data_IF_514363639087
#
_entry.id   IF_514363639087
#
_cell.length_a   1.000
_cell.length_b   1.000
_cell.length_c   1.000
_cell.angle_alpha   90.00
_cell.angle_beta   90.00
_cell.angle_gamma   90.00
#
_symmetry.space_group_name_H-M   'P 1'
#
loop_
_entity.id
_entity.type
_entity.pdbx_description
1 polymer ?
#
# COMPACT_ATOMS: atom_id res chain seq x y z
N UNK A 1 -22.42 -2.48 -0.47
CA UNK A 1 -21.49 -2.32 -1.34
C UNK A 1 -20.80 -4.19 -1.61
N UNK A 2 -21.35 -5.14 -0.88
CA UNK A 2 -21.46 -5.77 -1.53
C UNK A 2 -21.83 -6.75 -2.57
N UNK A 3 -22.97 -6.18 -3.04
CA UNK A 3 -23.11 -6.90 -4.58
C UNK A 3 -22.09 -7.05 -5.44
N UNK A 4 -21.48 -5.48 -5.53
CA UNK A 4 -20.11 -6.32 -7.12
C UNK A 4 -19.38 -6.99 -6.33
N UNK A 5 -18.70 -7.14 -5.08
CA UNK A 5 -17.93 -8.18 -4.05
C UNK A 5 -18.22 -9.67 -4.27
N UNK A 6 -19.82 -9.83 -4.20
CA UNK A 6 -19.77 -11.14 -4.32
C UNK A 6 -20.25 -11.42 -5.71
N UNK A 7 -20.57 -10.95 -6.58
CA UNK A 7 -20.08 -11.18 -8.24
C UNK A 7 -18.84 -11.68 -8.38
N UNK A 8 -17.49 -10.76 -7.79
CA UNK A 8 -16.63 -11.26 -8.07
C UNK A 8 -16.29 -12.58 -7.51
N UNK A 9 -16.60 -12.57 -5.87
CA UNK A 9 -16.41 -14.20 -5.10
C UNK A 9 -17.20 -14.74 -5.85
N UNK A 10 -18.41 -14.89 -6.66
CA UNK A 10 -19.15 -15.97 -7.19
C UNK A 10 -18.36 -16.06 -8.77
N UNK A 11 -17.76 -15.78 -9.12
CA UNK A 11 -17.18 -15.66 -10.86
C UNK A 11 -15.57 -16.52 -10.38
N UNK A 12 -14.97 -16.06 -8.87
CA UNK A 12 -14.08 -16.74 -8.77
C UNK A 12 -14.37 -18.10 -8.28
N UNK A 13 -15.29 -18.60 -7.06
CA UNK A 13 -15.79 -20.34 -6.84
C UNK A 13 -16.00 -20.68 -8.09
N UNK A 14 -16.79 -20.02 -9.70
CA UNK A 14 -16.73 -20.68 -10.19
C UNK A 14 -16.25 -21.15 -10.97
N UNK A 15 -14.67 -20.79 -10.78
CA UNK A 15 -13.56 -20.84 -11.97
C UNK A 15 -13.58 -20.08 -13.15
N UNK A 16 -14.57 -19.28 -13.02
CA UNK A 16 -14.89 -18.37 -14.41
C UNK A 16 -13.37 -17.32 -14.25
N UNK A 17 -13.73 -16.73 -13.23
CA UNK A 17 -12.68 -15.75 -13.19
C UNK A 17 -11.32 -16.29 -11.99
N UNK A 18 -9.84 -16.21 -12.99
CA UNK A 18 -8.77 -16.47 -12.31
C UNK A 18 -8.53 -15.31 -11.15
N UNK A 19 -8.48 -15.73 -9.71
CA UNK A 19 -7.83 -14.74 -9.03
C UNK A 19 -6.25 -15.13 -8.57
N UNK A 20 -5.64 -14.27 -7.82
CA UNK A 20 -4.58 -14.47 -7.35
C UNK A 20 -4.50 -15.63 -6.48
N UNK A 21 -3.72 -16.56 -6.07
CA UNK A 21 -3.27 -16.90 -4.94
C UNK A 21 -2.38 -16.46 -3.80
N UNK A 22 -3.20 -16.69 -2.10
CA UNK A 22 -2.57 -15.60 -1.35
C UNK A 22 -1.86 -16.67 -0.25
N UNK A 23 -0.51 -16.97 -0.73
CA UNK A 23 0.41 -18.05 0.30
C UNK A 23 0.07 -19.38 0.23
N UNK A 24 0.11 -19.80 0.93
CA UNK A 24 -0.33 -21.44 1.06
C UNK A 24 -1.75 -21.96 1.54
N UNK A 25 -2.54 -21.36 1.41
CA UNK A 25 -3.65 -22.23 2.06
C UNK A 25 -4.82 -22.01 0.32
N UNK A 26 -3.93 -22.34 -0.37
CA UNK A 26 -5.18 -22.00 -1.66
C UNK A 26 -6.42 -21.20 -1.50
N UNK A 27 -6.58 -20.04 -0.54
CA UNK A 27 -6.63 -18.79 -0.66
C UNK A 27 -6.69 -18.04 -1.56
N UNK A 28 -7.66 -17.95 -3.10
CA UNK A 28 -7.65 -16.86 -4.23
C UNK A 28 -8.23 -15.88 -3.74
N UNK A 29 -7.76 -14.28 -4.29
CA UNK A 29 -8.06 -13.47 -4.32
C UNK A 29 -8.18 -12.56 -5.24
N UNK A 30 -9.48 -12.21 -6.09
CA UNK A 30 -9.70 -11.43 -7.45
C UNK A 30 -10.14 -9.88 -7.58
N UNK A 31 -10.20 -9.72 -6.37
CA UNK A 31 -10.20 -7.54 -6.18
C UNK A 31 -9.87 -7.21 -4.60
N UNK A 32 -9.89 -5.77 -4.48
CA UNK A 32 -9.93 -5.04 -3.54
C UNK A 32 -11.08 -3.95 -3.40
N UNK A 33 -11.82 -3.75 -2.64
CA UNK A 33 -13.01 -2.52 -2.66
C UNK A 33 -12.56 -1.71 -1.49
N UNK A 34 -12.24 -0.26 -1.95
CA UNK A 34 -12.70 0.48 -0.88
C UNK A 34 -13.56 2.06 -1.46
N UNK A 35 -14.58 1.88 -0.78
CA UNK A 35 -15.78 2.84 -1.26
C UNK A 35 -15.74 3.30 -2.58
N UNK A 36 -15.26 4.01 -3.53
CA UNK A 36 -14.99 3.78 -5.00
C UNK A 36 -13.85 3.56 -6.04
N UNK A 37 -12.53 3.08 -4.84
CA UNK A 37 -11.89 2.52 -5.38
C UNK A 37 -11.99 1.08 -5.43
N UNK A 38 -11.85 0.49 -6.61
CA UNK A 38 -11.76 -0.86 -6.98
C UNK A 38 -10.35 -1.16 -7.45
N UNK A 39 -9.75 -2.18 -6.88
CA UNK A 39 -8.25 -3.07 -7.60
C UNK A 39 -8.68 -4.65 -8.04
N UNK A 40 -8.76 -4.77 -9.23
CA UNK A 40 -8.72 -6.21 -9.85
C UNK A 40 -7.46 -6.73 -9.92
N UNK A 41 -7.31 -7.72 -9.25
CA UNK A 41 -6.11 -8.56 -9.57
C UNK A 41 -6.94 -10.08 -10.26
N UNK A 42 -6.06 -10.47 -11.36
CA UNK A 42 -6.03 -11.64 -12.02
C UNK A 42 -4.90 -12.23 -12.74
N UNK A 43 -4.55 -13.52 -13.25
CA UNK A 43 -3.49 -13.91 -13.84
C UNK A 43 -3.34 -13.36 -15.07
N UNK A 44 -4.57 -13.17 -15.78
CA UNK A 44 -4.13 -12.09 -16.96
C UNK A 44 -4.66 -12.32 -18.34
N UNK A 45 -5.62 -13.59 -18.59
CA UNK A 45 -6.09 -14.13 -19.23
C UNK A 45 -6.66 -13.10 -19.93
N UNK A 46 -6.74 -13.12 -21.21
CA UNK A 46 -8.02 -12.23 -22.28
C UNK A 46 -9.18 -12.60 -22.11
N UNK A 47 -9.48 -14.26 -21.66
CA UNK A 47 -10.96 -14.36 -20.81
C UNK A 47 -11.29 -13.76 -19.44
N UNK A 48 -10.48 -13.72 -18.57
CA UNK A 48 -10.32 -13.02 -16.92
C UNK A 48 -10.94 -11.21 -17.57
N UNK A 49 -10.18 -10.74 -18.69
CA UNK A 49 -10.59 -9.05 -18.59
C UNK A 49 -11.85 -9.00 -19.52
N UNK A 50 -12.48 -9.85 -19.96
CA UNK A 50 -13.41 -9.84 -20.80
C UNK A 50 -14.93 -10.01 -20.07
N UNK A 51 -14.39 -11.15 -18.75
CA UNK A 51 -15.16 -11.63 -17.77
C UNK A 51 -15.45 -10.33 -16.28
N UNK A 52 -14.23 -9.71 -16.08
CA UNK A 52 -14.13 -8.42 -15.47
C UNK A 52 -14.89 -7.66 -16.10
N UNK A 53 -14.91 -7.04 -17.27
CA UNK A 53 -16.17 -6.21 -18.00
C UNK A 53 -17.49 -6.42 -18.31
N UNK A 54 -17.42 -7.28 -18.14
CA UNK A 54 -19.04 -8.14 -18.05
C UNK A 54 -19.71 -7.99 -16.67
N UNK A 55 -18.78 -8.42 -15.64
CA UNK A 55 -19.42 -8.06 -14.47
C UNK A 55 -19.66 -6.92 -13.99
N UNK A 56 -18.95 -5.97 -14.60
CA UNK A 56 -18.75 -4.28 -14.29
C UNK A 56 -19.87 -3.63 -15.12
N UNK A 57 -20.19 -4.32 -16.25
CA UNK A 57 -21.43 -3.81 -16.84
C UNK A 57 -22.39 -4.21 -16.31
N UNK A 58 -22.90 -5.64 -15.86
CA UNK A 58 -23.93 -6.02 -15.22
C UNK A 58 -23.98 -5.30 -13.91
N UNK A 59 -23.36 -4.74 -12.90
CA UNK A 59 -22.86 -3.94 -12.07
C UNK A 59 -23.42 -2.96 -12.36
N UNK A 60 -23.19 -2.25 -12.97
CA UNK A 60 -23.58 -1.05 -13.54
C UNK A 60 -25.02 -0.59 -14.05
N UNK A 61 -25.51 -1.99 -14.94
CA UNK A 61 -26.97 -1.83 -15.14
C UNK A 61 -28.07 -1.94 -13.77
N UNK A 62 -27.25 -2.84 -12.67
CA UNK A 62 -28.15 -3.07 -11.94
C UNK A 62 -27.99 -1.74 -10.74
N UNK A 63 -27.43 -1.45 -10.19
CA UNK A 63 -27.11 -0.12 -9.29
C UNK A 63 -27.52 1.47 -9.90
N UNK A 64 -27.27 1.75 -11.54
CA UNK A 64 -27.13 2.68 -11.98
C UNK A 64 -25.77 3.54 -12.12
N UNK A 65 -24.75 2.71 -11.28
CA UNK A 65 -23.46 3.36 -11.43
C UNK A 65 -22.51 3.22 -12.11
N UNK A 66 -21.79 4.12 -13.02
CA UNK A 66 -20.92 4.20 -14.15
C UNK A 66 -19.71 4.16 -13.76
N UNK A 67 -19.23 2.74 -14.71
CA UNK A 67 -17.26 2.82 -14.47
C UNK A 67 -16.90 3.99 -15.39
N UNK A 68 -16.00 4.42 -14.73
CA UNK A 68 -15.15 5.18 -15.20
C UNK A 68 -13.98 4.74 -15.85
N UNK A 69 -14.06 4.17 -17.03
CA UNK A 69 -12.78 3.43 -17.34
C UNK A 69 -11.88 5.06 -17.59
N UNK A 70 -11.72 5.71 -18.14
CA UNK A 70 -11.07 6.71 -18.43
C UNK A 70 -9.82 7.28 -17.19
N UNK A 71 -10.55 6.85 -15.87
CA UNK A 71 -9.40 6.46 -15.02
C UNK A 71 -8.95 4.96 -14.46
N UNK A 72 -9.74 3.87 -15.27
CA UNK A 72 -8.87 2.60 -15.18
C UNK A 72 -7.99 2.45 -16.00
N UNK A 73 -6.89 2.02 -14.89
CA UNK A 73 -5.53 1.55 -15.85
C UNK A 73 -5.47 -0.43 -15.41
N UNK A 74 -4.56 -0.65 -16.70
CA UNK A 74 -4.60 -2.08 -16.90
C UNK A 74 -2.83 -1.99 -16.16
N UNK A 75 -2.40 -3.01 -15.19
CA UNK A 75 -0.85 -3.14 -14.70
C UNK A 75 -0.49 -4.38 -14.95
N UNK A 76 0.61 -4.97 -15.63
CA UNK A 76 1.05 -5.47 -15.56
C UNK A 76 1.99 -6.17 -14.57
N UNK A 77 2.30 -7.17 -13.62
CA UNK A 77 3.77 -7.29 -12.92
C UNK A 77 4.95 -8.21 -13.29
N UNK A 78 4.79 -8.75 -14.35
CA UNK A 78 5.78 -8.86 -15.23
C UNK A 78 6.85 -8.01 -15.47
N UNK A 79 7.94 -8.04 -15.00
CA UNK A 79 9.03 -7.10 -15.05
C UNK A 79 9.39 -6.42 -16.47
N UNK A 80 9.58 -7.71 -18.02
CA UNK A 80 9.59 -7.36 -18.87
C UNK A 80 8.61 -7.74 -19.62
N UNK A 81 7.24 -8.66 -19.77
CA UNK A 81 6.21 -8.32 -20.69
C UNK A 81 5.57 -6.89 -21.14
N UNK A 82 5.76 -6.78 -22.25
CA UNK A 82 5.03 -5.31 -22.98
C UNK A 82 3.83 -5.86 -22.70
N UNK A 83 2.24 -5.16 -21.98
CA UNK A 83 1.07 -5.62 -21.96
C UNK A 83 0.78 -5.47 -23.35
N UNK A 84 0.36 -6.62 -24.26
CA UNK A 84 -0.27 -6.24 -25.33
C UNK A 84 -1.06 -5.57 -25.59
N UNK A 85 -0.94 -4.74 -26.81
CA UNK A 85 -1.82 -3.94 -26.69
C UNK A 85 -3.44 -3.72 -26.89
N UNK A 86 -3.90 -5.28 -27.48
CA UNK A 86 -5.16 -5.56 -27.43
C UNK A 86 -5.92 -5.99 -26.35
N UNK A 87 -5.31 -6.14 -25.38
CA UNK A 87 -5.79 -6.10 -24.01
C UNK A 87 -6.29 -5.37 -23.14
N UNK A 88 -5.70 -3.67 -22.88
CA UNK A 88 -6.17 -2.66 -22.74
C UNK A 88 -7.39 -2.20 -23.51
N UNK A 89 -7.38 -2.20 -24.69
CA UNK A 89 -8.45 -2.24 -25.97
C UNK A 89 -9.76 -2.78 -25.24
N UNK A 90 -9.45 -4.30 -24.91
CA UNK A 90 -10.66 -4.90 -24.68
C UNK A 90 -11.62 -4.82 -23.55
N UNK A 91 -10.86 -3.93 -22.31
CA UNK A 91 -10.94 -2.96 -21.51
C UNK A 91 -11.65 -1.09 -21.61
N UNK A 92 -11.06 -0.37 -22.65
CA UNK A 92 -11.26 0.37 -23.11
C UNK A 92 -10.55 1.10 -21.97
N UNK A 93 -9.27 0.66 -21.50
CA UNK A 93 -8.77 1.36 -20.70
C UNK A 93 -7.35 1.46 -20.90
N UNK A 94 -6.76 2.48 -20.05
CA UNK A 94 -5.32 2.95 -20.60
C UNK A 94 -4.34 1.75 -19.90
N UNK A 95 -3.41 1.97 -20.30
CA UNK A 95 -2.05 0.95 -20.02
C UNK A 95 -1.30 1.81 -18.61
N UNK A 96 -1.09 1.19 -17.49
CA UNK A 96 -0.58 1.69 -16.51
C UNK A 96 1.21 1.11 -16.29
N UNK A 97 1.82 1.66 -15.33
CA UNK A 97 3.35 1.72 -15.60
C UNK A 97 2.94 1.35 -13.56
N UNK A 98 3.62 0.11 -13.38
CA UNK A 98 4.06 0.08 -11.51
C UNK A 98 5.17 1.25 -11.31
N UNK A 99 5.06 1.57 -10.09
CA UNK A 99 4.25 1.54 -9.09
C UNK A 99 2.94 2.07 -9.09
N UNK A 100 1.65 1.35 -8.88
CA UNK A 100 0.48 1.94 -8.69
C UNK A 100 0.38 2.21 -7.47
N UNK A 101 -0.75 3.38 -6.98
CA UNK A 101 -0.75 3.77 -6.06
C UNK A 101 -2.39 3.54 -5.39
N UNK A 102 -2.28 2.52 -4.35
CA UNK A 102 -3.95 2.63 -4.07
C UNK A 102 -3.94 2.79 -2.61
N UNK A 103 -4.75 3.39 -2.35
CA UNK A 103 -5.57 4.28 -1.01
C UNK A 103 -4.24 4.99 -0.51
N UNK A 104 -3.37 5.48 -1.19
CA UNK A 104 -1.95 6.41 -0.59
C UNK A 104 -0.64 5.77 -0.17
N UNK A 105 -1.10 4.48 -0.81
CA UNK A 105 0.17 3.25 -0.86
C UNK A 105 0.70 2.81 -1.59
N UNK A 106 1.98 2.78 -2.13
CA UNK A 106 2.23 2.47 -3.76
C UNK A 106 2.39 0.50 -4.09
N UNK A 107 1.79 0.37 -4.23
CA UNK A 107 1.57 -1.16 -4.72
C UNK A 107 2.78 -1.21 -5.72
N UNK A 108 3.86 -2.02 -5.73
CA UNK A 108 4.87 -2.95 -6.65
C UNK A 108 5.17 -4.33 -6.17
N UNK A 109 5.69 -4.51 -7.03
CA UNK A 109 6.37 -6.18 -7.29
C UNK A 109 7.52 -6.17 -6.44
N UNK A 110 7.55 -5.27 -5.01
CA UNK A 110 9.00 -5.72 -4.37
C UNK A 110 8.65 -4.62 -3.10
N UNK A 111 10.08 -4.04 -1.93
CA UNK A 111 9.82 -3.84 -1.26
C UNK A 111 9.69 -2.13 -1.68
N UNK A 112 8.66 -1.19 -0.81
CA UNK A 112 9.18 0.13 -1.18
C UNK A 112 10.44 1.25 -1.38
N UNK A 113 10.52 1.54 -2.52
CA UNK A 113 11.87 2.33 -3.16
C UNK A 113 11.89 3.46 -2.20
N UNK A 114 13.09 3.93 -2.35
CA UNK A 114 13.65 5.46 -1.50
C UNK A 114 12.37 6.42 -1.90
N UNK A 115 12.09 6.58 -2.75
CA UNK A 115 11.50 7.80 -3.81
C UNK A 115 9.78 7.73 -3.13
N UNK A 116 9.72 6.14 -2.81
CA UNK A 116 7.98 5.46 -2.08
C UNK A 116 8.06 6.46 -0.53
N UNK A 117 9.24 6.44 -0.05
CA UNK A 117 9.40 6.73 1.49
C UNK A 117 9.18 8.19 1.62
N UNK A 118 9.82 8.81 0.58
CA UNK A 118 9.91 10.37 0.46
C UNK A 118 8.70 11.14 0.60
N UNK A 119 7.83 10.50 -0.28
CA UNK A 119 6.46 10.59 -0.29
C UNK A 119 6.10 10.65 0.77
N UNK A 120 6.18 10.09 1.59
CA UNK A 120 5.63 9.74 3.17
C UNK A 120 6.33 10.53 4.09
N UNK A 121 7.33 10.82 3.88
CA UNK A 121 8.18 11.96 4.77
C UNK A 121 7.63 13.03 4.31
N UNK A 122 7.43 13.50 3.02
CA UNK A 122 6.95 14.61 2.72
C UNK A 122 5.36 14.76 3.11
N UNK A 123 4.41 14.01 2.80
CA UNK A 123 3.16 13.95 3.97
C UNK A 123 3.45 14.37 4.97
N UNK A 124 3.93 13.81 5.90
CA UNK A 124 4.65 14.65 7.35
C UNK A 124 4.87 15.63 7.34
N UNK A 125 5.34 16.22 6.36
CA UNK A 125 6.29 17.52 6.60
C UNK A 125 4.66 18.84 5.91
N UNK A 126 4.19 18.47 5.07
CA UNK A 126 3.27 18.94 4.50
C UNK A 126 2.22 19.28 5.64
N UNK A 127 1.66 18.27 6.77
CA UNK A 127 1.00 18.43 7.54
C UNK A 127 1.51 19.56 8.46
N UNK A 128 3.28 19.45 8.74
CA UNK A 128 3.58 20.67 9.76
C UNK A 128 3.35 22.01 8.85
N UNK A 129 3.27 22.23 8.17
CA UNK A 129 3.50 23.53 7.07
C UNK A 129 2.28 24.16 7.11
N UNK A 130 1.09 22.99 7.55
CA UNK A 130 -0.61 23.69 7.71
C UNK A 130 -0.64 24.02 9.04
N UNK A 131 -0.14 23.89 10.03
CA UNK A 131 0.32 24.62 11.56
C UNK A 131 1.03 25.76 11.66
N UNK A 132 0.40 26.61 12.35
CA UNK A 132 1.54 27.94 13.02
C UNK A 132 1.75 27.34 14.24
N UNK A 133 3.02 26.64 13.96
CA UNK A 133 3.77 26.33 15.36
C UNK A 133 4.10 27.54 15.97
N UNK A 134 4.06 28.76 16.07
CA UNK A 134 4.05 29.50 16.80
C UNK A 134 2.94 30.03 17.33
N UNK A 135 1.93 29.48 17.28
CA UNK A 135 1.03 29.78 18.11
C UNK A 135 0.37 29.10 18.90
N UNK A 136 1.18 27.91 18.82
CA UNK A 136 0.69 26.71 19.80
C UNK A 136 1.99 26.61 20.95
N UNK A 137 1.50 26.39 22.39
CA UNK A 137 2.26 26.17 23.21
C UNK A 137 3.06 24.49 23.08
N UNK A 138 3.98 24.75 23.93
CA UNK A 138 4.61 23.61 24.29
C UNK A 138 4.05 21.68 24.41
N UNK A 139 2.75 22.15 25.54
CA UNK A 139 2.03 21.13 25.24
C UNK A 139 0.82 21.01 24.53
N UNK A 140 0.27 21.99 23.65
CA UNK A 140 -0.01 22.02 21.89
C UNK A 140 0.60 21.54 21.00
N UNK A 141 1.76 21.70 20.78
CA UNK A 141 2.97 20.91 20.31
C UNK A 141 2.91 19.60 20.32
N UNK A 142 3.36 19.02 21.68
CA UNK A 142 3.28 17.56 22.46
C UNK A 142 2.02 16.78 21.52
N UNK A 143 0.91 17.59 21.93
CA UNK A 143 -0.53 16.79 21.73
C UNK A 143 -1.04 16.93 19.98
N UNK A 144 -0.28 17.61 19.41
CA UNK A 144 -0.21 17.35 18.22
C UNK A 144 0.53 16.14 17.43
N UNK A 145 1.72 16.27 17.86
CA UNK A 145 2.58 15.33 17.29
C UNK A 145 1.94 13.41 17.70
N UNK A 146 1.44 14.13 18.89
CA UNK A 146 0.98 12.48 19.14
C UNK A 146 -0.36 12.20 18.71
N UNK A 147 -1.16 13.23 18.60
CA UNK A 147 -2.33 12.72 17.52
C UNK A 147 -2.92 12.78 16.20
N UNK A 148 -1.76 13.45 15.85
CA UNK A 148 -1.39 13.40 14.52
C UNK A 148 -0.08 13.22 13.85
N UNK A 149 0.88 13.79 13.70
CA UNK A 149 2.12 13.40 12.95
C UNK A 149 2.35 11.90 13.54
N UNK A 150 2.15 11.55 14.77
CA UNK A 150 2.36 9.78 14.91
C UNK A 150 1.37 9.06 14.35
N UNK A 151 0.33 9.90 13.95
CA UNK A 151 -0.93 8.91 13.14
C UNK A 151 -0.24 8.86 11.69
N UNK A 152 -0.06 10.05 11.03
CA UNK A 152 -0.01 9.70 9.71
C UNK A 152 0.93 8.66 9.21
N UNK A 153 2.51 8.59 9.33
CA UNK A 153 2.87 7.10 9.61
C UNK A 153 2.38 5.66 9.43
N UNK A 154 1.34 5.29 10.51
CA UNK A 154 0.79 4.40 11.15
C UNK A 154 0.07 3.47 10.06
N UNK A 155 -0.23 4.29 9.09
CA UNK A 155 -0.91 3.32 7.94
C UNK A 155 0.14 2.81 7.32
N UNK A 156 1.51 3.74 6.57
CA UNK A 156 2.30 2.63 5.93
C UNK A 156 2.99 1.70 7.03
N UNK A 157 2.88 2.02 8.06
CA UNK A 157 3.54 1.11 9.20
C UNK A 157 3.15 0.11 9.94
N UNK A 158 1.86 0.10 9.12
CA UNK A 158 0.99 -1.11 9.44
C UNK A 158 1.23 -2.33 8.18
N UNK A 159 1.81 -2.11 7.09
CA UNK A 159 1.50 -2.80 5.98
C UNK A 159 3.02 -3.12 5.63
N UNK A 160 4.08 -2.18 5.75
CA UNK A 160 5.64 -2.53 5.76
C UNK A 160 6.48 -2.21 6.88
N UNK A 161 7.38 -2.67 6.81
CA UNK A 161 8.62 -2.65 8.09
C UNK A 161 9.61 -1.27 7.57
N UNK A 162 9.26 -0.15 8.60
CA UNK A 162 9.86 0.97 8.56
C UNK A 162 11.62 1.33 8.54
N UNK A 163 12.30 1.56 7.34
CA UNK A 163 13.27 1.15 7.34
C UNK A 163 13.92 2.18 8.18
N UNK A 164 15.37 1.88 8.86
CA UNK A 164 15.98 2.98 10.26
C UNK A 164 15.98 4.90 9.64
N UNK A 165 16.57 4.74 8.49
CA UNK A 165 16.74 6.44 7.97
C UNK A 165 15.00 7.20 7.80
N UNK A 166 14.14 6.20 7.84
CA UNK A 166 13.04 6.73 7.23
C UNK A 166 12.72 7.13 8.88
N UNK A 167 12.99 6.78 9.78
CA UNK A 167 12.30 6.81 11.26
C UNK A 167 13.08 7.97 11.82
N UNK A 168 13.91 7.81 11.50
CA UNK A 168 15.00 9.09 11.53
C UNK A 168 14.49 9.91 11.16
N UNK A 169 14.44 10.43 9.95
CA UNK A 169 13.85 11.52 9.16
C UNK A 169 12.93 12.23 9.90
N UNK A 170 11.62 10.91 10.28
CA UNK A 170 10.13 11.50 10.51
C UNK A 170 10.62 11.90 12.38
N UNK A 171 11.40 10.84 12.92
CA UNK A 171 11.56 11.38 14.14
C UNK A 171 12.03 13.19 14.25
N UNK A 172 13.38 13.28 13.39
CA UNK A 172 14.24 14.59 13.15
C UNK A 172 12.91 15.70 12.77
N UNK A 173 11.89 15.66 11.73
CA UNK A 173 11.34 16.70 11.59
C UNK A 173 10.28 16.74 13.04
N UNK A 174 9.86 15.55 13.55
CA UNK A 174 9.21 15.96 14.70
C UNK A 174 9.29 16.77 15.62
N UNK A 175 10.90 16.15 15.74
CA UNK A 175 11.73 16.80 16.89
C UNK A 175 11.81 18.38 17.29
N UNK A 176 11.93 18.34 15.28
CA UNK A 176 11.94 20.19 15.37
C UNK A 176 10.82 20.89 15.49
N UNK A 177 9.68 19.99 15.22
CA UNK A 177 8.28 20.72 15.30
C UNK A 177 8.10 20.41 16.92
N UNK A 178 8.58 20.22 17.46
CA UNK A 178 8.52 20.16 19.14
C UNK A 178 9.20 21.59 19.55
N UNK A 179 10.19 21.42 19.15
CA UNK A 179 10.85 22.55 19.73
C UNK A 179 10.92 23.87 19.13
N UNK A 180 10.17 24.24 17.70
CA UNK A 180 10.06 25.59 16.93
C UNK A 180 9.14 25.93 17.86
N UNK A 181 9.72 26.68 18.19
CA UNK A 181 8.96 27.99 19.14
C UNK A 181 8.18 29.26 18.87
N UNK A 182 7.50 30.22 19.25
CA UNK A 182 6.49 31.47 19.13
C UNK A 182 7.93 32.24 17.73
N UNK A 183 8.82 32.39 18.41
CA UNK A 183 9.49 33.61 17.76
C UNK A 183 10.19 33.38 16.88
N UNK A 184 9.87 32.17 15.60
CA UNK A 184 11.04 32.18 15.06
C UNK A 184 12.43 32.19 14.98
N UNK A 185 13.21 32.16 15.93
CA UNK A 185 14.78 32.13 16.69
C UNK A 185 14.69 30.62 16.83
N UNK A 186 15.82 30.26 15.70
CA UNK A 186 16.70 29.01 16.09
C UNK A 186 17.13 29.06 16.92
N UNK A 187 16.59 27.74 17.87
CA UNK A 187 17.14 27.08 18.48
C UNK A 187 16.50 27.93 20.29
N UNK A 188 15.59 27.12 20.72
CA UNK A 188 15.57 27.06 21.98
C UNK A 188 16.62 25.86 22.08
N UNK A 189 17.25 25.56 23.17
CA UNK A 189 17.98 24.20 23.27
C UNK A 189 17.56 23.39 23.27
N UNK A 190 17.99 22.23 22.24
CA UNK A 190 17.53 21.02 21.76
C UNK A 190 17.46 20.20 23.98
N UNK A 191 16.43 20.75 24.37
CA UNK A 191 16.89 20.69 26.53
C UNK A 191 16.87 18.87 26.62
N UNK A 192 16.52 17.87 25.76
CA UNK A 192 16.24 16.54 26.10
C UNK A 192 16.49 15.45 24.84
N UNK A 193 16.89 14.55 25.12
CA UNK A 193 17.49 13.56 24.49
C UNK A 193 15.61 12.98 23.66
N UNK A 194 16.06 13.15 22.14
CA UNK A 194 14.60 12.46 21.76
C UNK A 194 14.13 11.16 22.69
N UNK A 195 15.51 9.89 22.93
CA UNK A 195 15.08 8.73 23.00
C UNK A 195 14.37 8.90 24.90
N UNK A 196 14.64 9.58 25.69
CA UNK A 196 14.55 9.91 26.72
C UNK A 196 12.99 10.67 26.46
N UNK A 197 12.53 11.50 25.86
CA UNK A 197 11.49 12.04 26.04
C UNK A 197 9.99 11.07 25.54
N UNK A 198 10.23 10.09 24.45
CA UNK A 198 9.84 8.95 23.74
C UNK A 198 9.26 7.82 24.85
N UNK A 199 10.06 8.06 26.05
CA UNK A 199 9.62 6.70 27.21
C UNK A 199 8.18 7.06 27.73
N UNK A 200 7.23 6.36 28.44
CA UNK A 200 6.35 6.24 28.97
C UNK A 200 6.61 7.22 29.71
N UNK A 201 4.96 8.01 30.38
CA UNK A 201 4.74 8.56 31.09
C UNK A 201 5.61 8.41 32.99
N UNK A 202 5.14 7.48 33.12
CA UNK A 202 5.32 6.28 34.11
C UNK A 202 6.74 6.30 34.33
N UNK A 203 7.74 6.66 33.37
CA UNK A 203 9.37 6.35 32.90
C UNK A 203 9.80 7.87 33.11
N UNK A 204 9.11 8.79 33.44
CA UNK A 204 9.37 10.01 33.74
C UNK A 204 9.74 10.85 31.80
N UNK A 205 8.85 10.21 30.81
CA UNK A 205 9.06 10.48 29.65
C UNK A 205 8.22 11.23 29.67
N UNK A 206 7.54 11.45 27.77
CA UNK A 206 6.77 12.35 27.76
C UNK A 206 5.50 11.70 26.79
N UNK A 207 5.63 10.25 26.93
CA UNK A 207 4.84 9.74 26.15
C UNK A 207 4.82 9.34 24.48
N UNK A 208 5.56 10.01 23.98
CA UNK A 208 5.71 10.25 22.47
C UNK A 208 5.99 8.43 21.72
N UNK A 209 5.63 8.22 21.05
CA UNK A 209 5.68 6.67 20.37
C UNK A 209 6.72 6.37 19.54
N UNK A 210 7.60 5.93 20.12
CA UNK A 210 8.60 5.49 19.02
C UNK A 210 8.15 4.66 18.29
N UNK A 211 8.36 4.79 16.84
CA UNK A 211 7.97 5.01 15.88
C UNK A 211 8.31 3.28 15.18
N UNK A 212 10.39 2.98 15.47
CA UNK A 212 10.50 1.77 15.15
C UNK A 212 9.99 0.37 16.04
N UNK A 213 9.60 0.90 17.32
CA UNK A 213 8.83 -0.01 18.70
C UNK A 213 7.23 0.01 17.75
N UNK A 214 6.61 0.66 17.63
CA UNK A 214 5.31 0.90 17.14
C UNK A 214 5.21 0.27 16.13
N UNK A 215 6.13 0.26 14.81
CA UNK A 215 6.15 -0.69 13.74
C UNK A 215 6.01 -1.89 14.00
N UNK A 216 6.88 -2.70 14.89
CA UNK A 216 7.28 -3.98 15.08
C UNK A 216 5.96 -4.19 15.70
N UNK A 217 5.37 -3.64 16.97
CA UNK A 217 3.83 -4.13 17.17
C UNK A 217 3.14 -3.97 16.56
N UNK A 218 2.99 -3.08 15.51
CA UNK A 218 2.09 -3.29 14.25
C UNK A 218 2.33 -4.48 13.45
N UNK A 219 3.25 -4.92 12.75
CA UNK A 219 3.60 -6.03 11.64
C UNK A 219 3.09 -7.31 12.88
N UNK A 220 3.53 -7.17 14.11
CA UNK A 220 2.85 -8.44 15.06
C UNK A 220 1.44 -8.32 15.24
N UNK A 221 0.67 -7.44 15.47
CA UNK A 221 -0.17 -7.99 15.36
C UNK A 221 -1.30 -7.72 14.25
N UNK A 222 -0.62 -7.19 13.13
CA UNK A 222 -1.01 -7.51 11.81
C UNK A 222 -0.57 -9.27 10.96
N UNK A 223 -0.05 -9.64 11.76
CA UNK A 223 0.20 -11.08 11.22
C UNK A 223 -0.99 -11.96 11.98
N UNK A 224 -1.14 -11.38 13.69
CA UNK A 224 -2.34 -12.00 14.16
C UNK A 224 -3.65 -12.08 13.59
N UNK A 225 -3.88 -10.75 12.95
CA UNK A 225 -5.03 -9.98 12.70
C UNK A 225 -5.62 -10.55 11.33
N UNK A 226 -4.37 -11.35 10.28
CA UNK A 226 -4.51 -11.77 8.85
C UNK A 226 -5.06 -12.75 8.69
N UNK A 227 -5.93 -13.57 9.85
CA UNK A 227 -6.75 -14.42 10.40
C UNK A 227 -8.35 -14.12 10.13
N UNK A 228 -8.27 -12.12 10.01
CA UNK A 228 -9.42 -11.59 10.06
C UNK A 228 -9.43 -11.04 8.59
N UNK A 229 -10.32 -10.93 7.60
CA UNK A 229 -10.42 -10.50 6.15
C UNK A 229 -10.16 -8.60 6.08
N UNK A 230 -9.14 -8.39 6.65
CA UNK A 230 -9.05 -7.00 6.80
C UNK A 230 -8.49 -6.53 5.21
N UNK A 231 -8.79 -5.58 4.62
CA UNK A 231 -8.62 -5.09 3.16
C UNK A 231 -6.70 -4.66 3.89
N UNK A 232 -5.83 -4.55 4.35
CA UNK A 232 -4.76 -4.40 4.75
C UNK A 232 -4.21 -5.50 4.81
N UNK A 233 -4.32 -6.74 5.20
CA UNK A 233 -3.64 -7.59 5.12
C UNK A 233 -3.98 -8.19 3.81
N UNK A 234 -4.68 -8.40 3.01
CA UNK A 234 -5.01 -8.50 1.43
C UNK A 234 -4.24 -7.95 0.75
N UNK A 235 -3.99 -6.70 1.21
CA UNK A 235 -2.94 -5.69 -0.11
C UNK A 235 -1.38 -6.22 0.15
N UNK A 236 -1.08 -6.55 1.42
CA UNK A 236 0.14 -6.97 1.91
C UNK A 236 0.30 -8.62 1.84
N UNK A 237 -0.58 -9.44 1.31
CA UNK A 237 -0.05 -10.53 1.05
C UNK A 237 -0.40 -10.51 -0.39
N UNK A 238 -0.95 -9.62 -0.94
CA UNK A 238 -0.70 -9.34 -2.74
C UNK A 238 0.39 -8.59 -2.96
N UNK A 239 0.95 -7.93 -2.60
CA UNK A 239 2.04 -7.21 -2.78
C UNK A 239 3.48 -8.49 -2.34
N UNK A 240 3.60 -9.25 -1.10
CA UNK A 240 4.34 -10.15 -1.04
C UNK A 240 4.23 -11.31 -1.99
N UNK A 241 3.00 -11.67 -2.70
CA UNK A 241 2.97 -12.66 -3.63
C UNK A 241 3.31 -11.96 -5.24
N UNK A 242 3.14 -10.17 -5.48
CA UNK A 242 4.02 -9.87 -6.65
C UNK A 242 5.53 -9.72 -6.19
N UNK A 243 6.07 -9.56 -4.94
CA UNK A 243 7.62 -9.17 -4.54
C UNK A 243 8.02 -11.01 -4.61
N UNK A 244 7.29 -12.09 -4.57
CA UNK A 244 7.58 -13.38 -4.25
C UNK A 244 8.27 -13.88 -6.18
N UNK A 245 7.07 -13.51 -7.12
CA UNK A 245 7.43 -13.55 -8.43
C UNK A 245 8.61 -13.22 -8.90
N UNK A 246 9.24 -12.25 -8.28
CA UNK A 246 10.62 -12.12 -8.94
C UNK A 246 11.98 -13.34 -8.71
N UNK A 247 11.18 -14.08 -7.96
CA UNK A 247 11.67 -15.45 -7.60
C UNK A 247 11.58 -17.07 -8.67
N UNK A 248 12.01 -17.13 -9.49
CA UNK A 248 11.45 -18.71 -10.63
C UNK A 248 10.75 -18.48 -11.06
N UNK A 249 10.34 -18.27 -12.39
CA UNK A 249 10.15 -19.58 -13.24
C UNK A 249 11.52 -19.50 -14.67
N UNK A 250 12.17 -20.09 -14.47
CA UNK A 250 13.28 -20.67 -15.51
C UNK A 250 12.16 -20.89 -16.75
N UNK A 251 11.71 -20.87 -17.80
CA UNK A 251 11.17 -21.33 -18.94
C UNK A 251 12.15 -22.88 -19.25
N UNK A 252 10.99 -24.32 -19.15
CA UNK A 252 12.16 -25.37 -19.72
C UNK A 252 12.68 -25.53 -20.90
N UNK A 253 13.71 -25.88 -21.14
CA UNK A 253 14.33 -25.58 -22.59
C UNK A 253 13.61 -26.54 -23.61
N UNK A 254 13.16 -26.05 -24.54
CA UNK A 254 12.34 -26.23 -25.88
C UNK A 254 13.44 -27.24 -26.71
N UNK A 255 13.00 -28.62 -26.56
CA UNK A 255 13.84 -29.82 -27.01
C UNK A 255 13.73 -29.37 -28.45
N UNK A 256 14.37 -28.95 -29.64
CA UNK A 256 14.67 -28.76 -30.74
C UNK A 256 14.18 -30.45 -31.10
N UNK A 257 13.83 -30.34 -32.46
CA UNK A 257 13.76 -31.66 -33.25
C UNK A 257 14.64 -31.71 -34.06
N UNK A 258 15.76 -32.85 -34.10
CA UNK A 258 16.98 -33.31 -34.21
C UNK A 258 16.35 -33.42 -36.11
N UNK A 259 17.15 -33.05 -36.65
CA UNK A 259 17.04 -32.77 -38.27
C UNK A 259 17.92 -33.94 -38.80
N UNK A 260 17.88 -35.21 -38.91
CA UNK A 260 18.44 -36.13 -39.44
C UNK A 260 18.29 -37.37 -39.11
N UNK A 261 18.04 -38.11 -39.46
CA UNK A 261 18.31 -39.48 -39.77
C UNK A 261 17.34 -40.38 -40.77
N UNK A 262 17.72 -40.46 -41.83
CA UNK A 262 16.96 -41.29 -42.48
C UNK A 262 16.02 -41.01 -43.70
#
# INVERSE_FOLDING_TARGET
MDVLSTMFNNALASGILHGIALGDDNERVCHLQFVDDLLVMTTGGGEDLRIIKLILFLFEGLSGLQVNFSKTCLYSTQKNLELPTHLPNSLQCSKGVLPLTYLGVPISGGRPRRQDWEILISKVCRRLAAWKSKLLSLGGRLTLLNSVLSAVPTYWMSIFKLPCWVAKSIDAIRYDFLWSGPDGQHAKMRLVNWSRICRSKKQGGWGILNLTTFNNVLLVLDSKKARLEEPVAKIKRSLDFLSSRDVTQSVPPETSPNPGEM
#
